data_IF_443774618735
#
_entry.id   IF_443774618735
#
_cell.length_a   1.000
_cell.length_b   1.000
_cell.length_c   1.000
_cell.angle_alpha   90.00
_cell.angle_beta   90.00
_cell.angle_gamma   90.00
#
_symmetry.space_group_name_H-M   'P 1'
#
loop_
_entity.id
_entity.type
_entity.pdbx_description
1 polymer ?
#
# COMPACT_ATOMS: atom_id res chain seq x y z
N UNK A 1 23.45 12.16 16.81
CA UNK A 1 22.94 12.03 15.74
C UNK A 1 22.33 10.76 15.62
N UNK A 2 20.96 10.31 16.09
CA UNK A 2 20.31 9.05 16.01
C UNK A 2 20.27 8.63 14.06
N UNK A 3 21.02 7.73 13.91
CA UNK A 3 21.12 7.15 13.06
C UNK A 3 20.05 6.79 11.82
N UNK A 4 19.72 7.38 10.78
CA UNK A 4 18.30 7.20 10.31
C UNK A 4 17.94 5.40 10.24
N UNK A 5 16.81 4.93 10.63
CA UNK A 5 16.71 3.53 10.40
C UNK A 5 16.84 2.84 9.30
N UNK A 6 17.68 2.45 8.65
CA UNK A 6 17.84 1.63 7.10
C UNK A 6 16.77 1.24 7.08
N UNK A 7 15.81 2.02 6.15
CA UNK A 7 14.30 1.48 5.81
C UNK A 7 14.96 0.23 4.54
N UNK A 8 14.28 -1.18 4.89
CA UNK A 8 14.58 -2.18 3.54
C UNK A 8 14.46 -2.16 2.98
N UNK A 9 15.45 -2.01 1.79
CA UNK A 9 15.04 -2.35 0.79
C UNK A 9 13.74 -2.92 0.02
N UNK A 10 13.17 -1.90 -0.86
CA UNK A 10 11.44 -2.55 -1.55
C UNK A 10 12.29 -3.85 -2.99
N UNK A 11 11.29 -4.56 -2.71
CA UNK A 11 11.52 -5.71 -3.59
C UNK A 11 10.13 -5.40 -4.56
N UNK A 12 10.39 -5.86 -5.59
CA UNK A 12 9.50 -5.48 -6.64
C UNK A 12 8.37 -6.75 -6.55
N UNK A 13 7.01 -7.08 -6.30
CA UNK A 13 6.60 -8.11 -6.74
C UNK A 13 5.79 -7.78 -7.56
N UNK A 14 4.91 -8.96 -8.61
CA UNK A 14 4.22 -8.67 -9.91
C UNK A 14 2.77 -9.32 -9.19
N UNK A 15 1.88 -8.32 -9.22
CA UNK A 15 0.82 -9.26 -8.83
C UNK A 15 -0.24 -9.16 -10.12
N UNK A 16 -1.35 -9.65 -10.59
CA UNK A 16 -2.56 -9.38 -11.15
C UNK A 16 -3.73 -8.80 -10.83
N UNK A 17 -3.81 -7.58 -11.06
CA UNK A 17 -4.81 -6.97 -10.82
C UNK A 17 -5.93 -6.29 -11.62
N UNK A 18 -7.35 -6.48 -11.02
CA UNK A 18 -8.35 -6.01 -11.82
C UNK A 18 -8.23 -4.63 -12.51
N UNK A 19 -8.04 -4.19 -13.76
CA UNK A 19 -7.52 -3.01 -14.62
C UNK A 19 -8.93 -2.29 -14.16
N UNK A 20 -9.85 -1.61 -13.89
CA UNK A 20 -11.03 -0.95 -13.47
C UNK A 20 -10.63 -0.44 -12.05
N UNK A 21 -10.33 -1.80 -11.37
CA UNK A 21 -9.48 -0.98 -9.63
C UNK A 21 -8.32 -0.45 -9.94
N UNK A 22 -7.61 -0.86 -10.58
CA UNK A 22 -6.32 -0.22 -11.17
C UNK A 22 -6.51 1.43 -11.30
N UNK A 23 -7.35 1.82 -12.36
CA UNK A 23 -8.05 3.03 -13.02
C UNK A 23 -7.93 3.65 -11.29
N UNK A 24 -9.42 3.26 -10.93
CA UNK A 24 -9.90 4.34 -9.56
C UNK A 24 -8.96 4.44 -8.36
N UNK A 25 -7.88 3.37 -8.40
CA UNK A 25 -6.89 3.66 -7.61
C UNK A 25 -5.64 4.39 -8.23
N UNK A 26 -5.34 4.78 -9.72
CA UNK A 26 -4.57 5.49 -10.20
C UNK A 26 -5.26 7.35 -10.15
N UNK A 27 -6.32 7.19 -10.31
CA UNK A 27 -7.39 8.60 -10.34
C UNK A 27 -7.41 9.05 -8.57
N UNK A 28 -7.74 8.35 -8.07
CA UNK A 28 -7.52 8.50 -6.05
C UNK A 28 -5.94 8.67 -5.71
N UNK A 29 -5.04 8.45 -6.36
CA UNK A 29 -3.53 8.27 -6.52
C UNK A 29 -3.14 10.39 -6.78
N UNK A 30 -3.90 10.40 -7.71
CA UNK A 30 -3.32 11.61 -8.55
C UNK A 30 -4.34 12.69 -7.33
N UNK A 31 -5.31 12.44 -7.06
CA UNK A 31 -6.11 13.38 -6.61
C UNK A 31 -5.75 13.86 -5.02
N UNK A 32 -5.12 12.68 -4.26
CA UNK A 32 -4.23 13.17 -3.42
C UNK A 32 -2.69 13.20 -2.99
N UNK A 33 -2.05 13.20 -4.20
CA UNK A 33 -1.09 13.50 -4.81
C UNK A 33 0.19 12.79 -3.82
N UNK A 34 -0.23 11.48 -3.72
CA UNK A 34 0.50 10.32 -3.67
C UNK A 34 0.96 9.05 -4.90
N UNK A 35 1.66 8.11 -4.52
CA UNK A 35 2.23 6.76 -5.23
C UNK A 35 1.08 5.91 -4.96
N UNK A 36 0.34 5.28 -6.01
CA UNK A 36 -0.32 4.22 -5.93
C UNK A 36 0.63 2.71 -5.17
N UNK A 37 1.36 2.83 -5.38
CA UNK A 37 2.45 1.95 -4.10
C UNK A 37 2.25 2.35 -2.60
N UNK A 38 1.76 3.65 -2.48
CA UNK A 38 2.04 3.82 -0.45
C UNK A 38 0.18 3.74 -0.51
N UNK A 39 -0.83 3.85 -1.72
CA UNK A 39 -2.45 3.13 -1.20
C UNK A 39 -2.47 1.78 -0.88
N UNK A 40 -1.59 1.14 -1.99
CA UNK A 40 -1.86 -0.10 -1.84
C UNK A 40 -0.79 -0.77 -0.49
N UNK A 41 0.11 -0.78 -0.22
CA UNK A 41 0.44 -0.30 1.08
C UNK A 41 -0.25 -0.35 2.66
N UNK A 42 -0.98 1.06 2.46
CA UNK A 42 -2.06 1.51 3.16
C UNK A 42 -3.18 0.54 3.46
N UNK A 43 -3.93 0.31 2.20
CA UNK A 43 -4.89 -0.56 1.85
C UNK A 43 -4.56 -2.07 2.28
N UNK A 44 -3.32 -2.43 1.94
CA UNK A 44 -2.86 -3.99 2.73
C UNK A 44 -2.79 -3.64 4.54
N UNK A 45 -1.76 -2.97 4.79
CA UNK A 45 -1.84 -2.83 6.49
C UNK A 45 -3.29 -2.68 6.89
N UNK A 46 -4.28 -1.80 6.41
CA UNK A 46 -5.72 -2.08 6.92
C UNK A 46 -6.07 -3.33 7.32
N UNK A 47 -5.96 -3.67 5.33
CA UNK A 47 -6.78 -5.31 5.81
C UNK A 47 -6.23 -6.09 6.92
N UNK A 48 -4.66 -6.54 6.69
CA UNK A 48 -4.15 -7.11 8.47
C UNK A 48 -4.68 -6.74 9.15
N UNK A 49 -4.84 -5.73 9.87
CA UNK A 49 -5.56 -5.31 10.96
C UNK A 49 -6.71 -6.00 11.45
N UNK A 50 -7.67 -5.17 10.45
CA UNK A 50 -8.89 -5.88 10.78
C UNK A 50 -9.25 -7.56 10.77
N UNK A 51 -8.40 -8.21 9.70
CA UNK A 51 -8.64 -9.72 10.47
C UNK A 51 -7.59 -9.85 11.24
N UNK A 52 -6.69 -9.37 12.58
CA UNK A 52 -6.20 -9.37 13.28
C UNK A 52 -7.20 -9.38 15.00
N UNK A 53 -7.66 -8.34 14.57
CA UNK A 53 -8.82 -7.41 15.41
C UNK A 53 -9.80 -8.65 15.55
N UNK A 54 -10.40 -9.15 14.26
CA UNK A 54 -11.60 -10.22 13.72
C UNK A 54 -11.07 -11.62 14.74
N UNK A 55 -9.78 -11.89 14.38
CA UNK A 55 -8.75 -13.27 15.38
C UNK A 55 -9.13 -13.32 16.99
N UNK A 56 -9.49 -12.02 17.64
CA UNK A 56 -9.19 -11.71 19.12
C UNK A 56 -10.18 -11.87 19.79
#
# INVERSE_FOLDING_TARGET
MTKPKKEKPRKTYAISFNRELMLELQHLALDEDRYVNEMLEEATRDLLKKYKEKAK
#
